data_IF_351488641061
#
_entry.id   IF_351488641061
#
_cell.length_a   1.000
_cell.length_b   1.000
_cell.length_c   1.000
_cell.angle_alpha   90.00
_cell.angle_beta   90.00
_cell.angle_gamma   90.00
#
_symmetry.space_group_name_H-M   'P 1'
#
loop_
_entity.id
_entity.type
_entity.pdbx_description
1 polymer ?
#
# COMPACT_ATOMS: atom_id res chain seq x y z
N UNK A 1 18.10 -65.76 1.94
CA UNK A 1 17.14 -67.14 2.57
C UNK A 1 17.40 -67.05 3.60
N UNK A 2 16.35 -66.73 5.03
CA UNK A 2 15.47 -66.83 6.72
C UNK A 2 17.06 -66.10 7.62
N UNK A 3 16.16 -65.52 8.59
CA UNK A 3 15.41 -64.82 8.74
C UNK A 3 15.30 -64.66 10.47
N UNK A 4 14.80 -63.48 11.36
CA UNK A 4 14.56 -62.95 12.03
C UNK A 4 15.52 -63.43 13.62
N UNK A 5 15.80 -62.06 14.67
CA UNK A 5 14.47 -61.52 15.43
C UNK A 5 15.10 -60.39 16.76
N UNK A 6 14.01 -59.75 16.49
CA UNK A 6 14.02 -58.23 17.30
C UNK A 6 14.85 -58.70 18.64
N UNK A 7 15.48 -57.19 19.31
CA UNK A 7 14.95 -57.03 20.74
C UNK A 7 15.97 -55.20 21.13
N UNK A 8 14.86 -54.40 21.31
CA UNK A 8 15.39 -53.28 22.08
C UNK A 8 16.27 -52.99 23.61
N UNK A 9 16.81 -51.88 23.51
CA UNK A 9 17.16 -51.75 24.94
C UNK A 9 17.97 -51.81 25.70
N UNK A 10 19.12 -51.69 26.12
CA UNK A 10 19.38 -50.57 27.71
C UNK A 10 20.73 -50.17 27.99
N UNK A 11 20.67 -48.67 27.84
CA UNK A 11 21.31 -48.08 28.61
C UNK A 11 21.33 -47.16 29.05
N UNK A 12 21.51 -47.31 30.90
CA UNK A 12 21.57 -46.44 32.06
C UNK A 12 23.22 -45.72 32.40
N UNK A 13 22.96 -44.73 32.56
CA UNK A 13 24.24 -43.92 33.68
C UNK A 13 24.25 -42.55 33.47
N UNK A 14 24.29 -41.46 33.99
CA UNK A 14 23.36 -41.65 35.55
C UNK A 14 24.04 -39.80 35.87
N UNK A 15 23.49 -40.09 36.63
CA UNK A 15 23.35 -38.10 36.86
C UNK A 15 24.37 -37.19 37.96
N UNK A 16 25.01 -36.31 37.41
CA UNK A 16 26.26 -35.86 38.35
C UNK A 16 25.73 -34.44 38.02
N UNK A 17 25.24 -33.69 39.13
CA UNK A 17 25.46 -32.36 39.31
C UNK A 17 26.30 -31.80 39.83
N UNK A 18 26.73 -30.55 39.56
CA UNK A 18 27.59 -29.67 40.00
C UNK A 18 27.29 -28.24 39.32
N UNK A 19 26.32 -28.07 39.77
CA UNK A 19 26.42 -26.40 39.83
C UNK A 19 28.06 -25.45 40.74
N UNK A 20 28.40 -24.72 40.53
CA UNK A 20 28.35 -23.07 40.80
C UNK A 20 28.22 -22.15 39.75
N UNK A 21 27.96 -20.91 40.90
CA UNK A 21 27.65 -19.30 39.97
C UNK A 21 29.28 -19.01 39.38
N UNK A 22 28.61 -18.44 38.18
CA UNK A 22 29.35 -17.25 37.55
C UNK A 22 29.03 -17.02 36.08
N UNK A 23 28.03 -16.01 35.87
CA UNK A 23 28.13 -15.34 35.05
C UNK A 23 26.76 -15.34 34.29
N UNK A 24 26.01 -13.70 34.67
CA UNK A 24 25.14 -13.04 33.46
C UNK A 24 25.83 -13.29 32.07
N UNK A 25 25.23 -14.43 31.33
CA UNK A 25 25.22 -14.12 29.69
C UNK A 25 23.56 -13.83 29.35
N UNK A 26 23.63 -12.44 29.65
CA UNK A 26 22.34 -11.47 29.02
C UNK A 26 21.99 -12.33 27.71
N UNK A 27 20.56 -13.18 27.45
CA UNK A 27 20.00 -12.93 26.52
C UNK A 27 19.71 -11.88 25.85
N UNK A 28 20.62 -11.36 24.98
CA UNK A 28 20.65 -10.05 24.39
C UNK A 28 21.12 -10.71 22.90
N UNK A 29 20.19 -11.32 22.21
CA UNK A 29 20.24 -11.63 20.70
C UNK A 29 18.89 -11.65 20.22
N UNK A 30 17.69 -10.93 20.56
CA UNK A 30 16.13 -11.24 20.11
C UNK A 30 15.89 -9.68 19.59
N UNK A 31 16.99 -8.71 19.79
CA UNK A 31 16.33 -7.34 19.14
C UNK A 31 17.14 -6.71 18.27
N UNK A 32 18.41 -7.20 18.26
CA UNK A 32 19.27 -6.80 16.70
C UNK A 32 18.42 -7.31 15.58
N UNK A 33 17.72 -8.36 14.97
CA UNK A 33 17.67 -9.46 14.35
C UNK A 33 16.17 -8.73 13.70
N UNK A 34 15.35 -8.54 14.05
CA UNK A 34 14.33 -8.14 14.13
C UNK A 34 14.50 -7.14 12.49
N UNK A 35 15.03 -5.52 13.36
CA UNK A 35 14.95 -4.70 12.04
C UNK A 35 16.26 -4.88 11.03
N UNK A 36 17.20 -6.19 10.81
CA UNK A 36 17.96 -6.04 10.15
C UNK A 36 17.12 -7.08 9.35
N UNK A 37 16.59 -8.11 10.15
CA UNK A 37 15.29 -9.28 9.16
C UNK A 37 14.58 -8.03 8.14
N UNK A 38 13.99 -7.01 8.85
CA UNK A 38 12.96 -6.38 8.41
C UNK A 38 13.65 -5.73 6.83
N UNK A 39 15.05 -5.16 7.21
CA UNK A 39 15.31 -4.57 5.85
C UNK A 39 15.67 -5.42 5.18
N UNK A 40 16.05 -6.47 5.25
CA UNK A 40 16.40 -7.54 4.19
C UNK A 40 15.52 -8.51 3.67
N UNK A 41 14.41 -7.91 4.49
CA UNK A 41 12.99 -8.54 3.46
C UNK A 41 12.57 -7.67 2.93
N UNK A 42 12.67 -6.44 2.94
CA UNK A 42 12.43 -5.12 2.19
C UNK A 42 13.19 -4.82 1.03
N UNK A 43 14.33 -5.39 1.20
CA UNK A 43 15.90 -5.22 0.52
C UNK A 43 15.39 -6.30 -0.92
N UNK A 44 14.91 -7.31 -0.53
CA UNK A 44 14.91 -8.66 -0.91
C UNK A 44 13.72 -8.95 -1.65
N UNK A 45 12.31 -8.32 -1.15
CA UNK A 45 11.33 -8.20 -2.05
C UNK A 45 11.59 -6.65 -3.06
N UNK A 46 12.33 -5.83 -2.50
CA UNK A 46 12.61 -4.81 -4.36
C UNK A 46 13.39 -5.53 -4.61
N UNK A 47 14.63 -6.55 -4.92
CA UNK A 47 15.02 -7.24 -5.90
C UNK A 47 14.39 -8.50 -6.31
N UNK A 48 13.21 -8.79 -5.77
CA UNK A 48 12.55 -9.63 -6.43
C UNK A 48 11.38 -9.21 -7.38
N UNK A 49 10.92 -8.10 -6.89
CA UNK A 49 9.85 -6.97 -7.70
C UNK A 49 10.81 -6.69 -8.64
N UNK A 50 11.97 -6.08 -8.41
CA UNK A 50 13.01 -5.66 -9.63
C UNK A 50 12.82 -7.44 -10.73
N UNK A 51 12.71 -8.12 -10.71
CA UNK A 51 13.73 -9.13 -10.71
C UNK A 51 12.17 -10.17 -11.75
N UNK A 52 10.98 -9.40 -11.23
CA UNK A 52 9.32 -10.40 -12.17
C UNK A 52 8.99 -9.45 -12.96
N UNK A 53 9.89 -8.55 -14.12
CA UNK A 53 9.66 -7.80 -15.20
C UNK A 53 7.80 -7.14 -15.32
N UNK A 54 7.13 -7.22 -14.56
CA UNK A 54 5.61 -6.58 -13.96
C UNK A 54 6.20 -5.24 -13.51
N UNK A 55 7.20 -4.97 -12.59
CA UNK A 55 7.72 -3.44 -12.09
C UNK A 55 7.21 -2.31 -12.91
N UNK A 56 6.47 -0.60 -12.01
CA UNK A 56 6.44 0.11 -12.77
C UNK A 56 7.75 0.85 -14.08
N UNK A 57 9.04 0.26 -13.67
CA UNK A 57 10.19 0.34 -14.72
C UNK A 57 10.07 0.26 -16.14
N UNK A 58 10.00 -1.63 -16.34
CA UNK A 58 9.39 -2.15 -17.03
C UNK A 58 8.26 -2.36 -18.07
N UNK A 59 7.21 -1.46 -17.05
CA UNK A 59 6.04 -1.23 -18.02
C UNK A 59 6.06 0.32 -18.49
N UNK A 60 7.05 1.39 -18.15
CA UNK A 60 7.34 2.55 -18.25
C UNK A 60 8.15 2.39 -19.97
N UNK A 61 9.17 1.00 -19.92
CA UNK A 61 10.24 1.03 -21.04
C UNK A 61 9.28 0.22 -22.27
N UNK A 62 8.27 -0.40 -21.58
CA UNK A 62 7.36 -1.34 -22.91
C UNK A 62 6.20 -0.36 -23.65
N UNK A 63 5.93 1.18 -22.91
CA UNK A 63 5.09 1.47 -23.54
C UNK A 63 5.90 3.70 -23.49
N UNK A 64 6.87 3.21 -23.73
CA UNK A 64 7.96 4.37 -24.17
C UNK A 64 7.97 5.43 -25.19
N UNK A 65 7.38 4.69 -26.20
CA UNK A 65 7.44 5.15 -27.90
C UNK A 65 5.83 5.52 -27.71
N UNK A 66 5.19 5.66 -26.90
CA UNK A 66 3.46 6.65 -27.03
C UNK A 66 3.83 8.19 -26.50
N UNK A 67 2.84 8.67 -26.79
CA UNK A 67 2.86 10.12 -26.63
C UNK A 67 2.22 10.43 -25.17
N UNK A 68 2.49 11.42 -24.73
CA UNK A 68 2.37 12.17 -23.57
C UNK A 68 0.92 12.79 -23.72
N UNK A 69 -0.34 12.58 -24.44
CA UNK A 69 -1.43 13.91 -24.29
C UNK A 69 -1.47 15.01 -23.26
N UNK A 70 -1.66 16.38 -23.78
CA UNK A 70 -1.64 17.49 -22.86
C UNK A 70 -3.55 17.79 -22.95
N UNK A 71 -3.98 16.53 -22.56
CA UNK A 71 -5.81 16.29 -22.60
C UNK A 71 -6.08 15.53 -21.33
N UNK A 72 -7.30 16.52 -20.61
CA UNK A 72 -7.69 16.40 -19.82
C UNK A 72 -9.05 15.20 -19.93
N UNK A 73 -9.52 14.42 -19.48
CA UNK A 73 -10.47 13.43 -19.44
C UNK A 73 -10.97 13.86 -17.45
N UNK A 74 -12.08 14.04 -18.04
CA UNK A 74 -12.88 14.36 -16.64
C UNK A 74 -13.88 13.40 -16.42
N UNK A 75 -13.77 12.45 -15.55
CA UNK A 75 -15.19 11.33 -15.26
C UNK A 75 -15.89 12.15 -14.49
N UNK A 76 -17.20 12.11 -13.85
CA UNK A 76 -17.78 11.92 -12.51
C UNK A 76 -17.69 10.58 -11.96
N UNK A 77 -17.33 11.21 -10.98
CA UNK A 77 -17.14 9.45 -9.62
C UNK A 77 -18.29 8.79 -9.47
N UNK A 78 -19.35 9.19 -9.77
CA UNK A 78 -20.82 8.60 -9.69
C UNK A 78 -21.64 8.20 -10.82
N UNK A 79 -21.07 8.49 -12.07
CA UNK A 79 -20.97 7.66 -13.29
C UNK A 79 -20.24 6.74 -13.74
N UNK A 80 -19.97 5.86 -12.55
CA UNK A 80 -19.44 4.20 -12.88
C UNK A 80 -20.16 3.12 -13.43
N UNK A 81 -19.67 2.93 -14.25
CA UNK A 81 -20.65 1.46 -14.87
C UNK A 81 -20.78 0.47 -13.76
N UNK A 82 -19.86 -0.31 -13.02
CA UNK A 82 -19.75 -1.71 -12.14
C UNK A 82 -19.58 -0.73 -10.57
N UNK A 83 -19.79 -1.62 -9.61
CA UNK A 83 -19.53 -1.53 -8.21
C UNK A 83 -19.98 -2.74 -7.57
N UNK A 84 -19.07 -2.72 -6.34
CA UNK A 84 -19.69 -3.30 -5.31
C UNK A 84 -20.41 -2.87 -4.20
N UNK A 85 -21.32 -3.60 -3.41
CA UNK A 85 -22.50 -3.47 -2.93
C UNK A 85 -22.41 -2.31 -1.82
N UNK A 86 -21.23 -2.27 -1.61
CA UNK A 86 -20.80 -1.05 -0.46
C UNK A 86 -20.65 0.19 -0.74
N UNK A 87 -20.80 0.77 -1.67
CA UNK A 87 -20.94 2.33 -2.53
C UNK A 87 -21.87 2.93 -2.70
N UNK A 88 -21.86 4.24 -1.68
CA UNK A 88 -23.07 4.93 -2.04
C UNK A 88 -22.54 6.68 -1.98
N UNK A 89 -23.93 6.96 -2.96
CA UNK A 89 -23.72 8.37 -4.05
C UNK A 89 -24.23 9.23 -3.05
N UNK A 90 -22.93 10.23 -2.69
CA UNK A 90 -23.43 11.15 -1.67
C UNK A 90 -23.60 12.89 -2.75
N UNK A 91 -24.57 13.46 -2.35
CA UNK A 91 -24.85 14.68 -2.59
C UNK A 91 -24.24 16.39 -1.42
N UNK A 92 -23.66 16.45 -2.41
CA UNK A 92 -23.00 18.03 -1.40
C UNK A 92 -21.81 17.70 -0.34
N UNK A 93 -21.03 16.51 -0.66
CA UNK A 93 -20.74 15.93 0.81
C UNK A 93 -19.05 17.19 1.12
N UNK A 94 -19.39 17.34 2.63
CA UNK A 94 -18.30 18.09 3.30
C UNK A 94 -18.05 19.46 2.66
N UNK A 95 -19.21 19.83 2.20
CA UNK A 95 -19.27 21.43 1.25
C UNK A 95 -19.07 21.56 0.49
N UNK A 96 -18.60 20.63 -0.37
CA UNK A 96 -18.29 20.16 -1.82
C UNK A 96 -19.61 19.68 -2.77
N UNK A 97 -20.27 21.08 -3.75
CA UNK A 97 -21.09 20.99 -4.74
C UNK A 97 -21.08 19.92 -5.68
N UNK A 98 -22.42 18.89 -5.81
CA UNK A 98 -22.28 17.85 -6.84
C UNK A 98 -22.32 16.36 -6.25
N UNK A 99 -21.64 15.53 -7.00
CA UNK A 99 -21.49 14.10 -6.69
C UNK A 99 -20.07 13.27 -6.15
N UNK A 100 -20.24 12.97 -5.14
CA UNK A 100 -19.13 11.99 -4.56
C UNK A 100 -19.56 10.61 -4.91
N UNK A 101 -18.61 9.87 -4.35
CA UNK A 101 -18.68 8.43 -4.02
C UNK A 101 -17.45 7.72 -3.05
N UNK A 102 -18.56 7.19 -1.94
CA UNK A 102 -18.05 6.73 -1.06
C UNK A 102 -17.69 5.22 -1.02
N UNK A 103 -17.15 4.63 -0.78
CA UNK A 103 -16.52 3.46 -0.91
C UNK A 103 -16.17 2.44 1.07
N UNK A 104 -16.57 1.03 0.63
CA UNK A 104 -16.66 0.73 1.75
C UNK A 104 -14.38 0.85 1.91
N UNK A 105 -14.49 -0.01 2.96
CA UNK A 105 -12.92 -0.56 3.08
C UNK A 105 -12.61 -1.56 2.08
N UNK A 106 -13.56 -2.38 1.38
CA UNK A 106 -13.49 -3.49 0.37
C UNK A 106 -14.22 -3.01 -0.43
N UNK A 107 -13.92 -4.24 -2.10
CA UNK A 107 -14.11 -4.16 -3.49
C UNK A 107 -14.15 -3.14 -4.16
N UNK A 108 -14.63 -3.02 -5.23
CA UNK A 108 -14.58 -2.23 -6.17
C UNK A 108 -15.47 -0.96 -6.50
N UNK A 109 -15.19 -0.41 -7.85
CA UNK A 109 -15.55 0.59 -8.41
C UNK A 109 -15.19 0.64 -9.60
N UNK A 110 -15.82 0.96 -10.93
CA UNK A 110 -15.19 0.27 -12.01
C UNK A 110 -15.72 1.27 -13.23
N UNK A 111 -15.42 2.81 -14.00
CA UNK A 111 -15.58 3.31 -14.92
C UNK A 111 -15.05 3.12 -16.30
N UNK A 112 -15.81 3.14 -16.63
CA UNK A 112 -15.76 3.58 -18.93
C UNK A 112 -15.20 5.06 -18.82
N UNK A 113 -14.13 4.76 -19.88
CA UNK A 113 -13.38 6.13 -20.34
C UNK A 113 -13.23 5.87 -21.89
N UNK A 114 -13.78 6.97 -22.28
CA UNK A 114 -13.14 6.93 -24.11
C UNK A 114 -11.61 7.89 -24.26
N UNK A 115 -11.00 7.32 -25.00
CA UNK A 115 -9.90 7.93 -25.04
C UNK A 115 -9.72 7.83 -26.08
N UNK A 116 -9.66 9.09 -26.98
CA UNK A 116 -9.70 9.57 -28.70
C UNK A 116 -7.92 9.46 -28.90
N UNK A 117 -7.20 9.60 -28.45
CA UNK A 117 -5.61 9.72 -28.64
C UNK A 117 -4.87 8.71 -27.31
N UNK A 118 -4.48 7.60 -28.24
CA UNK A 118 -3.73 6.87 -27.39
C UNK A 118 -2.09 6.99 -26.85
N UNK A 119 -2.47 6.46 -25.72
CA UNK A 119 -0.91 7.38 -25.36
C UNK A 119 -0.78 7.46 -23.26
N UNK A 120 0.43 7.72 -22.76
CA UNK A 120 0.57 7.86 -21.95
C UNK A 120 -0.33 8.42 -20.82
N UNK A 121 -1.11 8.50 -19.84
CA UNK A 121 -2.16 9.43 -18.99
C UNK A 121 -1.79 9.22 -17.75
N UNK A 122 -1.47 10.21 -17.16
CA UNK A 122 -1.51 10.21 -15.52
C UNK A 122 -3.27 10.30 -14.71
N UNK A 123 -3.80 9.49 -13.64
CA UNK A 123 -4.55 9.90 -13.20
C UNK A 123 -5.12 10.20 -11.89
N UNK A 124 -5.51 11.48 -12.11
CA UNK A 124 -5.50 12.69 -10.70
C UNK A 124 -7.25 11.85 -10.34
N UNK A 125 -7.11 11.59 -9.14
CA UNK A 125 -7.79 11.49 -8.22
C UNK A 125 -8.36 13.07 -7.37
N UNK A 126 -9.71 13.57 -7.03
CA UNK A 126 -10.18 14.40 -6.00
C UNK A 126 -11.12 13.35 -4.74
N UNK A 127 -10.26 13.35 -3.53
CA UNK A 127 -10.56 12.45 -2.27
C UNK A 127 -10.91 13.60 -1.33
N UNK A 128 -11.84 12.53 -0.45
CA UNK A 128 -11.81 12.95 0.91
C UNK A 128 -11.77 11.96 1.48
N UNK A 129 -11.03 11.98 2.71
CA UNK A 129 -10.34 10.62 3.64
C UNK A 129 -11.40 10.81 4.37
N UNK A 130 -12.52 10.29 4.52
CA UNK A 130 -13.82 9.65 5.64
C UNK A 130 -12.55 9.27 6.60
N UNK A 131 -12.88 9.53 8.00
CA UNK A 131 -12.59 9.14 9.40
C UNK A 131 -12.21 7.97 9.09
N UNK A 132 -11.72 7.05 9.36
CA UNK A 132 -10.81 6.03 9.95
C UNK A 132 -10.58 5.32 11.42
N UNK A 133 -9.58 4.56 11.15
CA UNK A 133 -9.21 3.51 12.55
C UNK A 133 -7.21 4.53 12.61
N UNK A 134 -6.89 5.33 10.86
CA UNK A 134 -5.66 6.08 11.97
C UNK A 134 -4.62 5.48 10.47
N UNK A 135 -5.08 4.12 9.52
CA UNK A 135 -4.44 3.07 9.12
C UNK A 135 -4.38 3.93 7.53
N UNK A 136 -3.41 3.90 6.52
CA UNK A 136 -3.59 4.64 5.21
C UNK A 136 -4.30 4.25 4.20
N UNK A 137 -5.04 4.80 3.48
CA UNK A 137 -5.92 4.32 2.82
C UNK A 137 -5.56 3.73 1.47
N UNK A 138 -5.67 2.86 1.34
CA UNK A 138 -4.55 1.82 -0.05
C UNK A 138 -5.88 1.18 -0.74
N UNK A 139 -5.12 1.22 -1.82
CA UNK A 139 -5.69 0.99 -3.31
C UNK A 139 -5.23 0.09 -4.00
N UNK A 140 -6.12 -0.65 -5.33
CA UNK A 140 -5.59 -1.43 -6.44
C UNK A 140 -6.05 -0.52 -7.28
N UNK A 141 -5.13 -0.72 -8.44
CA UNK A 141 -5.84 -0.09 -10.16
C UNK A 141 -5.72 -0.91 -10.92
N UNK A 142 -6.42 -1.02 -11.38
CA UNK A 142 -7.02 -2.06 -12.64
C UNK A 142 -7.03 -1.18 -13.62
N UNK A 143 -6.58 -1.68 -15.27
CA UNK A 143 -7.05 -1.13 -16.23
C UNK A 143 -7.27 -1.91 -17.39
N UNK A 144 -8.41 -2.11 -17.65
CA UNK A 144 -8.57 -3.13 -19.77
C UNK A 144 -8.85 -4.08 -18.47
N UNK A 145 -9.10 -4.56 -17.28
CA UNK A 145 -9.32 -5.81 -16.75
C UNK A 145 -7.69 -5.85 -15.97
N UNK A 146 -6.86 -5.82 -16.35
CA UNK A 146 -5.48 -6.52 -15.19
C UNK A 146 -4.60 -5.54 -14.88
N UNK A 147 -3.60 -5.59 -13.65
CA UNK A 147 -3.34 -4.71 -13.03
C UNK A 147 -1.88 -4.56 -13.97
N UNK A 148 -1.22 -3.12 -14.24
CA UNK A 148 -0.74 -2.69 -15.06
C UNK A 148 0.43 -3.22 -14.58
N UNK A 149 0.83 -2.69 -13.71
CA UNK A 149 2.28 -3.22 -13.20
C UNK A 149 2.40 -3.38 -11.46
N UNK A 150 3.16 -3.85 -10.96
CA UNK A 150 3.02 -4.51 -9.20
C UNK A 150 2.71 -3.44 -8.25
N UNK A 151 3.76 -2.29 -8.79
CA UNK A 151 3.09 -0.59 -7.96
C UNK A 151 1.73 -0.31 -7.98
N UNK A 152 0.91 -0.60 -9.20
CA UNK A 152 -0.93 -0.45 -9.00
C UNK A 152 -1.26 -1.23 -7.81
N UNK A 153 -0.79 -2.28 -7.51
CA UNK A 153 -1.75 -2.84 -6.61
C UNK A 153 -1.32 -2.48 -4.86
N UNK A 154 -0.79 -0.97 -4.89
CA UNK A 154 0.12 -0.95 -3.59
C UNK A 154 -0.32 0.71 -3.46
N UNK A 155 -1.13 1.37 -3.93
CA UNK A 155 -1.78 2.78 -4.06
C UNK A 155 -1.72 3.11 -2.85
N UNK A 156 -1.20 3.92 -2.22
CA UNK A 156 -1.35 4.93 -1.00
C UNK A 156 -1.71 6.11 -1.44
N UNK A 157 -3.29 6.25 -0.59
CA UNK A 157 -3.88 7.75 -0.79
C UNK A 157 -3.82 7.89 0.74
N UNK A 158 -3.41 8.73 1.31
CA UNK A 158 -2.84 9.45 2.25
C UNK A 158 -3.85 10.62 2.69
N UNK A 159 -4.13 10.21 4.33
CA UNK A 159 -5.23 10.79 5.45
C UNK A 159 -4.26 11.78 5.69
N UNK A 160 -5.46 13.17 6.07
CA UNK A 160 -4.87 14.15 7.10
C UNK A 160 -4.99 14.14 7.65
N UNK A 161 -3.74 14.33 8.72
CA UNK A 161 -3.51 15.31 10.16
C UNK A 161 -2.87 15.96 10.61
N UNK A 162 -3.68 16.42 11.99
CA UNK A 162 -2.84 18.02 12.53
C UNK A 162 -2.74 17.48 14.07
N UNK A 163 -2.55 18.22 14.45
CA UNK A 163 -2.58 18.71 16.06
C UNK A 163 -3.50 18.63 16.87
N UNK A 164 -4.01 17.58 18.09
CA UNK A 164 -5.33 17.43 18.55
C UNK A 164 -5.12 18.35 19.82
N UNK A 165 -4.11 19.76 19.52
CA UNK A 165 -4.28 20.23 20.72
C UNK A 165 -3.27 21.29 20.96
N UNK A 166 -2.67 22.10 22.30
CA UNK A 166 -1.61 22.26 22.14
C UNK A 166 -0.81 22.07 22.77
N UNK A 167 0.90 22.86 22.44
CA UNK A 167 1.85 21.84 23.20
C UNK A 167 1.80 22.12 24.50
N UNK A 168 2.25 21.27 25.51
CA UNK A 168 2.25 20.88 26.84
C UNK A 168 3.17 20.73 26.68
N UNK A 169 4.03 21.10 28.51
CA UNK A 169 5.23 20.68 28.73
C UNK A 169 4.79 19.87 29.69
N UNK A 170 5.90 19.33 30.20
CA UNK A 170 6.24 17.95 30.90
C UNK A 170 7.35 18.75 32.40
N UNK A 171 7.47 18.20 33.59
CA UNK A 171 8.19 18.58 34.63
C UNK A 171 9.58 18.76 34.50
N UNK A 172 10.10 18.93 33.22
CA UNK A 172 11.20 19.21 32.97
C UNK A 172 11.58 20.38 31.98
N UNK A 173 10.18 20.89 31.38
CA UNK A 173 10.35 21.91 31.03
C UNK A 173 10.04 21.38 29.13
N UNK A 174 10.17 20.00 28.88
CA UNK A 174 10.57 19.55 27.51
C UNK A 174 8.60 19.51 27.71
N UNK A 175 9.17 20.16 25.77
CA UNK A 175 7.65 20.19 25.06
C UNK A 175 6.98 18.86 24.55
N UNK A 176 5.45 18.32 24.69
CA UNK A 176 5.24 17.13 24.88
C UNK A 176 4.81 17.91 23.54
N UNK A 177 4.97 16.85 22.56
CA UNK A 177 4.64 16.43 20.95
C UNK A 177 2.66 16.72 21.24
N UNK A 178 2.10 17.40 20.63
CA UNK A 178 0.77 17.04 20.95
C UNK A 178 0.32 15.50 20.13
N UNK A 179 -1.16 15.05 20.56
CA UNK A 179 -1.50 13.93 19.78
C UNK A 179 -2.33 13.92 18.55
N UNK A 180 -1.91 13.22 17.22
CA UNK A 180 -2.39 13.60 15.82
C UNK A 180 -3.92 13.15 16.28
N UNK A 181 -4.44 13.81 15.55
CA UNK A 181 -5.83 13.89 14.91
C UNK A 181 -6.19 13.89 13.32
N UNK A 182 -7.02 12.72 12.64
CA UNK A 182 -7.65 12.90 11.15
C UNK A 182 -8.07 14.72 11.55
N UNK A 183 -7.62 15.04 10.17
CA UNK A 183 -8.43 16.35 9.86
C UNK A 183 -8.88 16.43 8.35
N UNK A 184 -9.55 15.42 8.21
CA UNK A 184 -10.15 15.49 6.67
C UNK A 184 -10.74 16.72 5.77
N UNK A 185 -10.42 16.98 4.49
CA UNK A 185 -10.51 18.16 3.97
C UNK A 185 -10.81 17.35 2.28
N UNK A 186 -11.37 17.91 1.52
CA UNK A 186 -11.06 17.94 0.01
C UNK A 186 -9.85 17.94 -0.27
N UNK A 187 -9.30 16.90 -1.25
CA UNK A 187 -7.75 17.52 -1.89
C UNK A 187 -7.80 16.80 -3.41
N UNK A 188 -7.31 17.13 -4.51
CA UNK A 188 -6.06 16.66 -5.24
C UNK A 188 -5.11 15.64 -5.15
N UNK A 189 -5.27 14.52 -5.73
CA UNK A 189 -3.71 13.70 -5.79
C UNK A 189 -3.70 13.00 -7.46
N UNK A 190 -2.14 13.25 -7.84
CA UNK A 190 -1.64 12.25 -8.92
C UNK A 190 -1.51 11.10 -8.43
N UNK A 191 -1.93 9.68 -8.84
CA UNK A 191 -1.42 8.55 -8.55
C UNK A 191 0.03 8.02 -8.61
N UNK A 192 0.83 7.95 -7.49
CA UNK A 192 2.00 8.17 -7.95
C UNK A 192 2.41 6.88 -6.51
N UNK A 193 3.66 6.56 -6.48
CA UNK A 193 4.33 5.92 -5.54
C UNK A 193 4.92 6.48 -4.18
N UNK A 194 3.66 6.61 -3.47
CA UNK A 194 3.89 7.37 -1.88
C UNK A 194 3.62 6.19 -1.07
N UNK A 195 3.84 4.58 -1.72
CA UNK A 195 4.65 3.78 -0.70
C UNK A 195 6.14 3.42 -0.34
N UNK A 196 6.77 3.40 -1.51
CA UNK A 196 8.19 3.14 -1.69
C UNK A 196 8.79 3.71 -1.97
N UNK A 197 8.45 4.93 -2.68
CA UNK A 197 9.05 6.55 -3.57
C UNK A 197 10.25 6.38 -4.41
N UNK A 198 10.34 4.93 -5.05
CA UNK A 198 11.07 4.67 -5.90
C UNK A 198 11.28 5.86 -7.11
N UNK A 199 10.00 6.21 -7.70
CA UNK A 199 9.37 7.01 -8.82
C UNK A 199 8.87 8.48 -8.32
N UNK A 200 9.84 9.29 -8.53
CA UNK A 200 9.73 10.41 -7.91
C UNK A 200 8.38 11.54 -8.72
N UNK A 201 8.07 10.93 -10.37
CA UNK A 201 7.11 11.53 -10.68
C UNK A 201 5.70 10.65 -10.88
N UNK A 202 4.56 11.12 -11.00
CA UNK A 202 3.09 10.63 -10.87
C UNK A 202 3.44 9.34 -12.19
N UNK A 203 2.64 8.26 -11.77
CA UNK A 203 2.62 7.01 -12.80
C UNK A 203 2.08 7.55 -13.79
N UNK A 204 2.68 6.77 -15.08
CA UNK A 204 1.56 6.85 -16.64
C UNK A 204 1.23 5.68 -16.80
N UNK A 205 0.35 5.64 -16.75
CA UNK A 205 -0.74 4.51 -17.75
C UNK A 205 -1.14 4.84 -18.81
N UNK A 206 -0.77 3.39 -20.10
CA UNK A 206 -1.50 3.52 -21.28
C UNK A 206 -2.44 3.41 -21.41
N UNK A 207 -3.07 4.34 -21.96
CA UNK A 207 -5.05 4.01 -22.92
C UNK A 207 -4.45 3.72 -23.78
N UNK A 208 -5.45 2.94 -24.39
CA UNK A 208 -5.65 2.34 -26.03
C UNK A 208 -6.80 4.04 -26.40
N UNK A 209 -6.60 4.15 -27.87
CA UNK A 209 -8.13 4.67 -28.57
C UNK A 209 -8.95 3.76 -28.35
N UNK A 210 -10.19 4.70 -27.95
CA UNK A 210 -11.61 3.93 -27.95
C UNK A 210 -11.84 4.26 -26.05
N UNK A 211 -12.86 3.04 -25.94
CA UNK A 211 -13.33 2.54 -24.80
C UNK A 211 -12.09 1.63 -23.94
N UNK A 212 -12.11 2.76 -22.63
CA UNK A 212 -11.04 2.09 -21.43
C UNK A 212 -11.74 1.22 -20.14
N UNK A 213 -11.52 0.53 -19.45
CA UNK A 213 -11.92 0.22 -18.07
C UNK A 213 -10.91 1.10 -16.86
N UNK A 214 -11.32 1.63 -15.83
CA UNK A 214 -10.59 1.83 -14.35
C UNK A 214 -11.11 0.95 -13.64
N UNK A 215 -10.82 0.29 -13.03
CA UNK A 215 -10.94 -0.32 -11.11
C UNK A 215 -10.08 -0.25 -10.25
#
# INVERSE_FOLDING_TARGET
MKRFLQILLVVVFLLVLIFPWSTNLQLQAEVSDSSQSEDLAERLEALVIGSRGDDYYAYQAQYAGYPKPAREIKIDAANFARASRDVEILENFAGRPGRAVKTGEEGFIEWKVHVDTPGLYQIKIEYYPVEGRGASIERELWLNGKLPFFEASQLIIKRIWTDGGPVRRDNRDNDIRPRQVESPFWRELYLADYNMGYYPEPFHFYFHAGENTIR
#
